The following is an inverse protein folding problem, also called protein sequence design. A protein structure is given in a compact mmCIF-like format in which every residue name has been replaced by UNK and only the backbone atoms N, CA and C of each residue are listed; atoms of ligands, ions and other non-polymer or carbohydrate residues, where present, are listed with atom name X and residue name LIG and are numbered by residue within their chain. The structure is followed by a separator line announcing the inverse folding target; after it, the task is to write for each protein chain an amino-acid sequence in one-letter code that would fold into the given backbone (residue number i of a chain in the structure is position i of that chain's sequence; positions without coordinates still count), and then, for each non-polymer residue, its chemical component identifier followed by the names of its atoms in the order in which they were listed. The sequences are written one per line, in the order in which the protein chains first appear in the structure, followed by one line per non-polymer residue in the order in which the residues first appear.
data_IF_632284573275
#
_entry.id   IF_632284573275
#
_cell.length_a   1.000
_cell.length_b   1.000
_cell.length_c   1.000
_cell.angle_alpha   90.00
_cell.angle_beta   90.00
_cell.angle_gamma   90.00
#
_symmetry.space_group_name_H-M   'P 1'
#
loop_
_entity.id
_entity.type
_entity.pdbx_description
1 polymer ?
#
# COMPACT_ATOMS: atom_id res chain seq x y z
N UNK A 1 20.93 9.13 13.15
CA UNK A 1 19.45 9.98 13.24
C UNK A 1 19.74 10.54 11.39
N UNK A 2 19.44 9.96 10.51
CA UNK A 2 19.17 10.44 9.54
C UNK A 2 17.87 10.68 8.71
N UNK A 3 17.84 11.81 8.72
CA UNK A 3 16.25 12.79 8.65
C UNK A 3 15.47 12.05 6.91
N UNK A 4 16.57 11.93 5.96
CA UNK A 4 16.21 11.58 5.01
C UNK A 4 15.27 10.33 4.94
N UNK A 5 15.86 9.42 5.64
CA UNK A 5 15.44 7.75 5.49
C UNK A 5 14.15 7.51 7.14
N UNK A 6 13.72 8.73 7.89
CA UNK A 6 13.18 8.79 8.46
C UNK A 6 11.82 9.54 7.47
N UNK A 7 12.24 11.00 6.96
CA UNK A 7 10.82 10.96 5.76
C UNK A 7 10.64 10.07 5.12
N UNK A 8 11.18 9.34 4.19
CA UNK A 8 11.32 8.36 3.42
C UNK A 8 10.45 7.05 3.68
N UNK A 9 10.63 6.80 5.37
CA UNK A 9 9.80 6.01 5.81
C UNK A 9 8.38 6.43 6.21
N UNK A 10 8.36 7.68 6.56
CA UNK A 10 6.85 8.10 6.94
C UNK A 10 6.48 7.94 5.75
N UNK A 11 6.69 8.84 4.52
CA UNK A 11 5.88 9.20 3.53
C UNK A 11 5.56 7.45 2.90
N UNK A 12 6.54 6.25 3.01
CA UNK A 12 5.94 4.81 2.45
C UNK A 12 5.01 4.63 3.34
N UNK A 13 5.06 4.59 4.95
CA UNK A 13 3.77 4.50 5.91
C UNK A 13 2.47 5.20 5.23
N UNK A 14 2.44 6.77 5.38
CA UNK A 14 1.55 7.07 4.54
C UNK A 14 0.84 7.04 3.47
N UNK A 15 1.42 6.61 2.26
CA UNK A 15 1.10 5.68 1.08
C UNK A 15 0.52 4.28 1.04
N UNK A 16 1.15 3.47 2.17
CA UNK A 16 0.69 2.56 2.59
C UNK A 16 -0.53 2.46 3.29
N UNK A 17 -1.15 3.27 4.16
CA UNK A 17 -2.22 3.63 5.21
C UNK A 17 -3.17 4.17 4.03
N UNK A 18 -2.74 4.92 2.91
CA UNK A 18 -3.53 5.37 2.03
C UNK A 18 -4.40 4.22 0.76
N UNK A 19 -3.43 3.23 0.46
CA UNK A 19 -4.17 2.26 -0.27
C UNK A 19 -4.71 1.45 0.25
N UNK A 20 -4.09 1.19 1.91
CA UNK A 20 -5.59 0.55 2.74
C UNK A 20 -6.54 1.01 2.86
N UNK A 21 -7.00 2.30 2.97
CA UNK A 21 -7.86 3.04 3.30
C UNK A 21 -9.21 3.35 2.32
N UNK A 22 -8.37 3.35 1.15
CA UNK A 22 -8.77 3.95 -0.31
C UNK A 22 -8.91 2.76 -1.24
N UNK A 23 -9.16 1.32 -1.16
CA UNK A 23 -8.75 0.57 -1.79
C UNK A 23 -8.77 0.53 -3.53
N UNK A 24 -9.84 1.35 -3.49
CA UNK A 24 -10.79 1.57 -5.09
C UNK A 24 -10.05 2.96 -5.49
N UNK A 25 -9.62 3.95 -4.76
CA UNK A 25 -8.39 5.08 -5.56
C UNK A 25 -7.47 4.84 -6.14
N UNK A 26 -7.12 3.45 -5.89
CA UNK A 26 -5.40 3.10 -6.11
C UNK A 26 -5.65 2.40 -7.46
N UNK A 27 -4.14 2.18 -8.04
CA UNK A 27 -4.19 1.49 -9.53
C UNK A 27 -5.28 -0.04 -9.27
N UNK A 28 -5.90 -0.42 -10.35
CA UNK A 28 -6.67 -1.58 -10.47
C UNK A 28 -5.58 -2.80 -10.50
N UNK A 29 -5.39 -3.09 -9.42
CA UNK A 29 -5.21 -4.63 -9.61
C UNK A 29 -5.92 -6.02 -10.63
N UNK A 30 -6.78 -5.78 -11.05
CA UNK A 30 -7.73 -6.88 -11.62
C UNK A 30 -8.27 -6.25 -12.77
N UNK A 31 -8.10 -7.18 -13.85
CA UNK A 31 -8.30 -7.12 -15.24
C UNK A 31 -9.74 -6.90 -15.74
N UNK A 32 -9.52 -5.75 -16.76
CA UNK A 32 -10.91 -5.23 -17.28
C UNK A 32 -12.41 -6.54 -17.32
N UNK A 33 -11.71 -7.55 -18.48
CA UNK A 33 -12.74 -8.41 -18.26
C UNK A 33 -13.51 -9.35 -16.85
N UNK A 34 -13.20 -9.62 -15.79
CA UNK A 34 -13.09 -9.96 -14.36
C UNK A 34 -14.07 -8.96 -14.04
N UNK A 35 -14.00 -7.31 -14.35
CA UNK A 35 -14.52 -6.84 -13.82
C UNK A 35 -15.92 -6.39 -14.47
N UNK A 36 -16.38 -6.96 -15.78
CA UNK A 36 -17.03 -6.97 -16.90
C UNK A 36 -18.20 -8.50 -16.30
N UNK A 37 -17.50 -9.51 -16.40
CA UNK A 37 -17.96 -10.82 -15.98
C UNK A 37 -18.64 -10.89 -14.37
N UNK A 38 -17.46 -10.68 -13.21
CA UNK A 38 -17.88 -10.76 -12.12
C UNK A 38 -17.68 -9.29 -11.51
N UNK A 39 -18.47 -8.44 -11.23
CA UNK A 39 -18.20 -7.37 -10.38
C UNK A 39 -17.81 -7.70 -8.75
N UNK A 40 -18.99 -8.17 -8.59
CA UNK A 40 -18.46 -8.32 -7.07
C UNK A 40 -17.11 -8.82 -6.70
N UNK A 41 -16.66 -10.23 -7.52
CA UNK A 41 -15.64 -10.83 -6.89
C UNK A 41 -14.24 -9.80 -7.25
N UNK A 42 -14.40 -9.18 -8.29
CA UNK A 42 -13.33 -8.10 -8.94
C UNK A 42 -13.13 -6.97 -7.74
N UNK A 43 -14.12 -6.40 -7.21
CA UNK A 43 -14.58 -6.04 -6.13
C UNK A 43 -13.61 -6.10 -4.44
N UNK A 44 -13.51 -7.56 -4.30
CA UNK A 44 -13.20 -8.21 -2.80
C UNK A 44 -11.57 -8.52 -3.44
N UNK A 45 -11.39 -8.97 -4.73
CA UNK A 45 -10.18 -9.24 -4.92
C UNK A 45 -9.41 -7.67 -5.35
N UNK A 46 -9.47 -6.67 -5.60
CA UNK A 46 -8.98 -5.07 -5.63
C UNK A 46 -9.03 -4.58 -4.28
N UNK A 47 -9.42 -4.83 -3.27
CA UNK A 47 -9.88 -4.57 -2.22
C UNK A 47 -8.91 -6.01 -1.16
N UNK A 48 -8.65 -6.83 -1.18
CA UNK A 48 -7.12 -7.76 -0.69
C UNK A 48 -6.28 -6.80 -1.34
N UNK A 49 -6.21 -7.27 -2.55
CA UNK A 49 -5.17 -6.83 -3.24
C UNK A 49 -4.30 -5.41 -2.71
N UNK A 50 -5.24 -4.65 -2.64
CA UNK A 50 -4.88 -3.01 -2.32
C UNK A 50 -4.38 -2.89 -1.24
N UNK A 51 -4.98 -4.02 0.02
CA UNK A 51 -4.83 -3.62 1.10
C UNK A 51 -3.51 -4.12 1.92
N UNK A 52 -3.64 -5.73 0.52
CA UNK A 52 -2.00 -6.54 0.91
C UNK A 52 -0.84 -5.55 0.47
N UNK A 53 -1.18 -4.96 -0.66
CA UNK A 53 0.33 -4.14 -1.30
C UNK A 53 0.13 -2.97 -0.13
N UNK A 54 -0.66 -2.23 0.22
CA UNK A 54 -0.10 -1.21 1.44
C UNK A 54 -0.15 -1.22 2.72
N UNK A 55 -0.04 -2.29 2.85
CA UNK A 55 0.42 -3.29 4.17
C UNK A 55 1.85 -3.71 3.81
N UNK A 56 2.39 -3.80 2.45
CA UNK A 56 3.44 -4.42 2.19
C UNK A 56 4.52 -3.27 2.28
N UNK A 57 4.26 -1.95 1.44
CA UNK A 57 4.09 -0.90 1.70
C UNK A 57 4.91 -0.13 2.82
N UNK A 58 3.57 0.08 3.75
CA UNK A 58 3.72 0.13 5.13
C UNK A 58 4.70 -0.20 5.67
N UNK A 59 4.20 -1.45 6.24
CA UNK A 59 4.62 -2.47 7.44
C UNK A 59 6.15 -2.64 6.82
N UNK A 60 6.22 -3.25 5.52
CA UNK A 60 7.60 -4.23 5.19
C UNK A 60 7.82 -3.52 4.59
N UNK A 61 8.19 -1.86 3.82
CA UNK A 61 8.99 -1.12 3.47
C UNK A 61 9.08 0.23 4.82
N UNK A 62 8.26 0.84 4.65
CA UNK A 62 8.04 1.89 5.47
C UNK A 62 8.71 2.20 6.67
N UNK A 63 7.73 1.15 7.59
CA UNK A 63 8.38 0.62 9.11
C UNK A 63 10.27 0.52 9.43
N UNK A 64 10.53 -0.64 8.38
CA UNK A 64 12.13 -0.66 8.43
C UNK A 64 12.70 0.57 8.13
N UNK A 65 12.55 1.04 7.13
CA UNK A 65 13.24 2.34 6.52
C UNK A 65 13.35 3.49 7.66
N UNK A 66 11.58 3.67 8.36
CA UNK A 66 11.40 4.39 9.58
C UNK A 66 12.73 4.27 10.49
N UNK A 67 12.74 3.18 11.13
CA UNK A 67 13.95 2.14 12.26
C UNK A 67 15.22 2.79 12.00
N UNK A 68 15.59 2.23 10.37
CA UNK A 68 17.14 2.37 9.88
C UNK A 68 17.13 3.97 9.67
N UNK A 69 16.59 5.03 9.16
CA UNK A 69 16.42 6.14 9.71
C UNK A 69 16.70 6.78 11.07
N UNK A 70 15.49 6.52 12.16
CA UNK A 70 16.10 6.53 13.84
C UNK A 70 17.54 6.09 14.32
N UNK A 71 18.18 4.75 13.37
CA UNK A 71 19.48 4.33 14.30
C UNK A 71 20.49 4.77 13.61
N UNK A 72 20.64 5.40 12.17
CA UNK A 72 21.52 5.17 11.68
C UNK A 72 21.83 6.66 11.58
#
# INVERSE_FOLDING_TARGET
MNVGLVLTGLVLIGIGAAMAAFPHGVRNFVGSREWQEHPERAGRKQERRARAVGGLIGFGLGCPTLLAGLTL
#
